data_IF_875682581366
#
_entry.id   IF_875682581366
#
_cell.length_a   1.000
_cell.length_b   1.000
_cell.length_c   1.000
_cell.angle_alpha   90.00
_cell.angle_beta   90.00
_cell.angle_gamma   90.00
#
_symmetry.space_group_name_H-M   'P 1'
#
loop_
_entity.id
_entity.type
_entity.pdbx_description
1 polymer ?
2 non-polymer ?
3 water ?
#
# COMPACT_ATOMS: atom_id res chain seq x y z
N UNK A 2 5.52 19.41 3.46
CA UNK A 2 5.43 17.98 3.17
C UNK A 2 5.20 17.14 4.40
N UNK A 3 4.80 15.89 4.19
CA UNK A 3 4.65 14.92 5.26
C UNK A 3 5.43 13.68 4.87
N UNK A 4 6.32 13.23 5.75
CA UNK A 4 6.99 11.95 5.54
C UNK A 4 6.09 10.86 6.07
N UNK A 5 5.76 9.88 5.22
CA UNK A 5 4.84 8.82 5.60
C UNK A 5 5.56 7.49 5.49
N UNK A 6 5.37 6.64 6.50
CA UNK A 6 5.82 5.25 6.45
C UNK A 6 4.60 4.34 6.45
N UNK A 7 4.55 3.42 5.49
CA UNK A 7 3.40 2.53 5.30
C UNK A 7 3.72 1.16 5.88
N UNK A 8 2.77 0.60 6.64
CA UNK A 8 2.76 -0.82 6.99
C UNK A 8 1.75 -1.50 6.07
N UNK A 9 2.21 -2.49 5.30
CA UNK A 9 1.36 -3.15 4.33
C UNK A 9 0.67 -4.35 4.95
N UNK A 10 -0.64 -4.41 4.78
CA UNK A 10 -1.44 -5.55 5.21
C UNK A 10 -2.30 -6.01 4.03
N UNK A 11 -1.61 -6.36 2.95
CA UNK A 11 -2.23 -6.79 1.70
C UNK A 11 -2.25 -8.31 1.56
N UNK A 12 -1.13 -8.96 1.86
CA UNK A 12 -1.05 -10.42 1.82
C UNK A 12 0.17 -10.81 2.63
N UNK A 13 -0.03 -11.64 3.66
CA UNK A 13 1.06 -12.03 4.54
C UNK A 13 2.22 -12.69 3.80
N UNK A 14 1.98 -13.26 2.62
CA UNK A 14 3.06 -13.87 1.86
C UNK A 14 4.02 -12.85 1.28
N UNK A 15 3.65 -11.57 1.24
CA UNK A 15 4.49 -10.57 0.57
C UNK A 15 4.63 -9.27 1.36
N UNK A 16 3.85 -9.10 2.43
CA UNK A 16 3.83 -7.82 3.14
C UNK A 16 5.22 -7.41 3.62
N UNK A 17 6.02 -8.38 4.08
CA UNK A 17 7.34 -8.02 4.59
C UNK A 17 8.23 -7.48 3.50
N UNK A 18 8.04 -7.93 2.26
CA UNK A 18 8.82 -7.38 1.16
C UNK A 18 8.43 -5.93 0.91
N UNK A 19 7.12 -5.67 0.86
CA UNK A 19 6.64 -4.31 0.63
C UNK A 19 7.07 -3.38 1.75
N UNK A 20 7.02 -3.86 3.00
CA UNK A 20 7.42 -3.03 4.13
C UNK A 20 8.88 -2.62 4.02
N UNK A 21 9.72 -3.46 3.40
CA UNK A 21 11.12 -3.11 3.24
C UNK A 21 11.38 -2.29 1.98
N UNK A 22 10.69 -2.59 0.89
CA UNK A 22 11.06 -2.06 -0.42
C UNK A 22 10.28 -0.83 -0.84
N UNK A 23 9.06 -0.62 -0.33
CA UNK A 23 8.25 0.49 -0.84
C UNK A 23 7.34 1.07 0.24
N UNK A 24 7.92 1.35 1.40
CA UNK A 24 7.16 1.85 2.53
C UNK A 24 7.30 3.34 2.79
N UNK A 25 8.33 4.00 2.27
CA UNK A 25 8.60 5.40 2.61
C UNK A 25 8.13 6.34 1.51
N UNK A 26 7.39 7.39 1.89
CA UNK A 26 6.88 8.36 0.93
C UNK A 26 6.97 9.76 1.51
N UNK A 27 7.09 10.74 0.62
CA UNK A 27 6.99 12.15 0.96
C UNK A 27 5.76 12.68 0.23
N UNK A 28 4.82 13.23 0.98
CA UNK A 28 3.52 13.62 0.44
C UNK A 28 3.35 15.12 0.66
N UNK A 29 2.95 15.83 -0.38
CA UNK A 29 2.66 17.25 -0.20
C UNK A 29 1.43 17.39 0.69
N UNK A 30 1.51 18.25 1.70
CA UNK A 30 0.34 18.52 2.52
C UNK A 30 -0.77 19.05 1.63
N UNK A 31 -1.99 18.59 1.88
CA UNK A 31 -3.09 18.90 1.00
C UNK A 31 -3.37 17.84 -0.04
N UNK A 32 -2.45 16.90 -0.26
CA UNK A 32 -2.74 15.75 -1.11
C UNK A 32 -3.84 14.92 -0.46
N UNK A 33 -4.88 14.61 -1.23
CA UNK A 33 -5.95 13.78 -0.71
C UNK A 33 -5.44 12.36 -0.53
N UNK A 34 -6.00 11.67 0.47
CA UNK A 34 -5.51 10.33 0.79
C UNK A 34 -5.71 9.38 -0.38
N UNK A 35 -6.82 9.52 -1.11
CA UNK A 35 -7.04 8.62 -2.24
C UNK A 35 -6.06 8.89 -3.38
N UNK A 36 -5.59 10.13 -3.53
CA UNK A 36 -4.55 10.41 -4.51
C UNK A 36 -3.22 9.80 -4.08
N UNK A 37 -2.90 9.91 -2.79
CA UNK A 37 -1.68 9.29 -2.29
C UNK A 37 -1.76 7.77 -2.42
N UNK A 38 -2.95 7.20 -2.23
CA UNK A 38 -3.11 5.75 -2.38
C UNK A 38 -2.75 5.28 -3.78
N UNK A 39 -2.99 6.12 -4.80
CA UNK A 39 -2.56 5.75 -6.15
C UNK A 39 -1.04 5.73 -6.28
N UNK A 40 -0.35 6.60 -5.54
CA UNK A 40 1.11 6.56 -5.53
C UNK A 40 1.60 5.26 -4.90
N UNK A 41 1.00 4.89 -3.76
CA UNK A 41 1.40 3.66 -3.09
C UNK A 41 1.12 2.46 -3.98
N UNK A 42 -0.07 2.44 -4.60
CA UNK A 42 -0.42 1.35 -5.51
C UNK A 42 0.58 1.24 -6.64
N UNK A 43 1.00 2.38 -7.20
CA UNK A 43 2.00 2.36 -8.26
C UNK A 43 3.29 1.71 -7.77
N UNK A 44 3.73 2.06 -6.56
CA UNK A 44 4.98 1.51 -6.04
C UNK A 44 4.87 0.02 -5.78
N UNK A 45 3.72 -0.43 -5.28
CA UNK A 45 3.55 -1.86 -5.02
C UNK A 45 3.63 -2.64 -6.32
N UNK A 46 2.92 -2.17 -7.35
CA UNK A 46 2.91 -2.88 -8.62
C UNK A 46 4.30 -2.85 -9.25
N UNK A 47 4.96 -1.70 -9.21
CA UNK A 47 6.32 -1.61 -9.74
C UNK A 47 7.27 -2.55 -9.00
N UNK A 48 7.11 -2.67 -7.69
CA UNK A 48 7.97 -3.55 -6.91
C UNK A 48 7.74 -5.01 -7.26
N UNK A 49 6.48 -5.39 -7.49
CA UNK A 49 6.15 -6.80 -7.70
C UNK A 49 6.21 -7.24 -9.16
N UNK A 50 6.26 -6.31 -10.11
CA UNK A 50 6.35 -6.68 -11.52
C UNK A 50 7.39 -7.74 -11.83
N UNK A 51 8.63 -7.67 -11.32
CA UNK A 51 9.61 -8.72 -11.65
C UNK A 51 9.24 -10.11 -11.15
N UNK A 52 8.18 -10.25 -10.36
CA UNK A 52 7.94 -11.54 -9.74
C UNK A 52 6.51 -11.98 -10.02
N UNK A 53 5.85 -11.30 -10.97
CA UNK A 53 4.44 -11.57 -11.25
C UNK A 53 4.21 -13.05 -11.53
N UNK A 54 5.06 -13.66 -12.35
CA UNK A 54 4.90 -15.08 -12.64
C UNK A 54 5.22 -15.93 -11.42
N UNK A 55 6.20 -15.51 -10.61
CA UNK A 55 6.52 -16.24 -9.40
C UNK A 55 5.47 -16.06 -8.31
N UNK A 56 4.63 -15.03 -8.39
CA UNK A 56 3.63 -14.83 -7.35
C UNK A 56 2.39 -15.68 -7.55
N UNK A 57 2.11 -16.08 -8.79
CA UNK A 57 0.92 -16.89 -9.02
C UNK A 57 0.86 -18.17 -8.18
N UNK A 58 1.93 -18.95 -8.01
CA UNK A 58 1.82 -20.11 -7.11
C UNK A 58 1.59 -19.73 -5.66
N UNK A 59 1.88 -18.49 -5.27
CA UNK A 59 1.61 -18.02 -3.92
C UNK A 59 0.20 -17.46 -3.77
N UNK A 60 -0.66 -17.63 -4.78
CA UNK A 60 -2.02 -17.14 -4.72
C UNK A 60 -2.19 -15.66 -4.98
N UNK A 61 -1.19 -15.00 -5.56
CA UNK A 61 -1.23 -13.56 -5.82
C UNK A 61 -1.32 -13.35 -7.32
N UNK A 62 -2.40 -12.70 -7.77
CA UNK A 62 -2.63 -12.39 -9.18
C UNK A 62 -2.35 -10.90 -9.35
N UNK A 63 -1.17 -10.58 -9.88
CA UNK A 63 -0.76 -9.18 -9.95
C UNK A 63 -1.66 -8.37 -10.87
N UNK A 64 -2.30 -9.01 -11.85
CA UNK A 64 -3.29 -8.30 -12.67
C UNK A 64 -4.45 -7.80 -11.82
N UNK A 65 -4.93 -8.64 -10.91
CA UNK A 65 -5.99 -8.22 -10.00
C UNK A 65 -5.51 -7.12 -9.07
N UNK A 66 -4.30 -7.27 -8.52
CA UNK A 66 -3.74 -6.24 -7.66
C UNK A 66 -3.58 -4.92 -8.40
N UNK A 67 -3.33 -4.96 -9.71
CA UNK A 67 -3.17 -3.73 -10.48
C UNK A 67 -4.50 -3.04 -10.75
N UNK A 68 -5.62 -3.76 -10.64
CA UNK A 68 -6.93 -3.16 -10.84
C UNK A 68 -7.57 -2.66 -9.55
N UNK A 69 -7.19 -3.22 -8.41
CA UNK A 69 -7.83 -2.90 -7.14
C UNK A 69 -7.48 -1.49 -6.69
N UNK A 70 -8.38 -0.91 -5.91
CA UNK A 70 -8.08 0.28 -5.15
C UNK A 70 -7.38 -0.11 -3.85
N UNK A 71 -6.37 0.68 -3.49
CA UNK A 71 -5.62 0.51 -2.26
C UNK A 71 -6.14 1.53 -1.27
N UNK A 72 -6.34 1.12 -0.03
CA UNK A 72 -6.93 1.99 0.99
C UNK A 72 -5.91 2.26 2.08
N UNK A 73 -5.78 3.53 2.47
CA UNK A 73 -4.77 3.96 3.43
C UNK A 73 -5.43 4.51 4.67
N UNK A 74 -4.95 4.07 5.83
CA UNK A 74 -5.57 4.39 7.11
C UNK A 74 -4.52 4.88 8.09
N UNK A 75 -4.87 5.90 8.87
CA UNK A 75 -4.04 6.26 10.02
C UNK A 75 -4.31 5.28 11.16
N UNK A 76 -3.63 5.48 12.29
CA UNK A 76 -3.81 4.57 13.41
C UNK A 76 -5.17 4.71 14.09
N UNK A 77 -5.93 5.76 13.77
CA UNK A 77 -7.31 5.86 14.24
C UNK A 77 -8.30 5.20 13.29
N UNK A 78 -7.83 4.64 12.18
CA UNK A 78 -8.70 4.00 11.21
C UNK A 78 -9.34 4.94 10.22
N UNK A 79 -8.87 6.17 10.14
CA UNK A 79 -9.46 7.19 9.29
C UNK A 79 -8.60 7.39 8.05
N UNK A 80 -9.25 7.84 6.97
CA UNK A 80 -8.57 8.21 5.73
C UNK A 80 -7.99 9.61 5.89
N UNK A 81 -6.92 9.69 6.68
CA UNK A 81 -6.27 10.96 6.98
C UNK A 81 -4.77 10.73 6.99
N UNK A 82 -4.03 11.62 6.31
CA UNK A 82 -2.58 11.50 6.26
C UNK A 82 -2.01 11.47 7.67
N UNK A 83 -0.97 10.66 7.85
CA UNK A 83 -0.30 10.52 9.13
C UNK A 83 1.11 10.00 8.88
N UNK A 84 1.98 10.21 9.87
CA UNK A 84 3.36 9.73 9.76
C UNK A 84 3.41 8.23 9.57
N UNK A 85 2.47 7.49 10.16
CA UNK A 85 2.39 6.05 9.98
C UNK A 85 1.00 5.71 9.50
N UNK A 86 0.92 4.98 8.39
CA UNK A 86 -0.36 4.58 7.85
C UNK A 86 -0.30 3.11 7.47
N UNK A 87 -1.47 2.50 7.39
CA UNK A 87 -1.62 1.12 6.96
C UNK A 87 -2.22 1.11 5.57
N UNK A 88 -1.79 0.14 4.77
CA UNK A 88 -2.31 -0.05 3.42
C UNK A 88 -3.00 -1.40 3.36
N UNK A 89 -4.27 -1.39 2.96
CA UNK A 89 -5.10 -2.58 2.95
C UNK A 89 -5.96 -2.57 1.70
N UNK A 90 -6.42 -3.76 1.28
CA UNK A 90 -7.44 -3.84 0.25
C UNK A 90 -8.85 -3.72 0.82
N UNK A 91 -8.98 -3.76 2.14
CA UNK A 91 -10.28 -3.67 2.79
C UNK A 91 -10.65 -2.22 3.08
N UNK A 92 -11.93 -2.00 3.39
CA UNK A 92 -12.50 -0.67 3.55
C UNK A 92 -12.45 -0.15 4.98
N UNK A 93 -12.06 -0.99 5.94
CA UNK A 93 -11.90 -0.58 7.32
C UNK A 93 -10.61 -1.19 7.83
N UNK A 94 -10.02 -0.56 8.83
CA UNK A 94 -8.80 -1.09 9.41
C UNK A 94 -8.79 -0.80 10.91
N UNK A 95 -8.27 -1.75 11.67
CA UNK A 95 -8.20 -1.63 13.12
C UNK A 95 -6.73 -1.69 13.53
N UNK A 96 -6.23 -0.58 14.06
CA UNK A 96 -4.86 -0.51 14.52
C UNK A 96 -4.74 -1.21 15.87
X LIG B 1 -9.92 -7.15 -4.41
X LIG B 1 -10.61 -6.46 -3.40
X LIG B 1 -8.40 -7.07 -4.09
X LIG B 1 -8.05 -7.75 -2.94
X LIG B 1 -7.69 -7.70 -5.29
X LIG B 1 -6.40 -7.23 -5.18
#
# INVERSE_FOLDING_TARGET
MYKSVNITFELDERIDKVLNEKCSAYTVELGTEVNEFACVVADAVIKTLQPVSELLTPLGIDLDEWSMATYYLFDESGEFKLASHMYCSFYLEHHH
GOL C1 O1 C2 O2 C3 O3
#
